data_IF_695882239383
#
_entry.id   IF_695882239383
#
_cell.length_a   1.000
_cell.length_b   1.000
_cell.length_c   1.000
_cell.angle_alpha   90.00
_cell.angle_beta   90.00
_cell.angle_gamma   90.00
#
_symmetry.space_group_name_H-M   'P 1'
#
loop_
_entity.id
_entity.type
_entity.pdbx_description
1 polymer ?
#
# COMPACT_ATOMS: atom_id res chain seq x y z
N UNK A 1 22.64 24.50 -10.27
CA UNK A 1 21.57 23.57 -10.40
C UNK A 1 22.23 22.16 -9.45
N UNK A 2 21.03 22.15 -8.57
CA UNK A 2 21.24 21.39 -7.50
C UNK A 2 20.32 20.11 -7.89
N UNK A 3 20.65 19.25 -8.46
CA UNK A 3 20.27 17.64 -9.59
C UNK A 3 19.83 17.07 -8.03
N UNK A 4 20.75 17.21 -6.97
CA UNK A 4 19.95 16.71 -6.09
C UNK A 4 18.49 16.35 -5.09
N UNK A 5 17.74 17.87 -5.47
CA UNK A 5 16.39 17.77 -5.34
C UNK A 5 15.23 17.30 -6.00
N UNK A 6 15.61 16.91 -7.07
CA UNK A 6 14.63 15.99 -8.55
C UNK A 6 14.54 14.62 -8.00
N UNK A 7 15.77 13.74 -7.41
CA UNK A 7 15.82 12.47 -7.24
C UNK A 7 15.04 12.53 -6.08
N UNK A 8 14.86 12.90 -4.89
CA UNK A 8 14.51 12.97 -3.80
C UNK A 8 13.06 13.19 -3.64
N UNK A 9 12.28 13.77 -4.82
CA UNK A 9 11.53 14.48 -5.29
C UNK A 9 10.40 13.06 -5.69
N UNK A 10 11.45 12.70 -6.76
CA UNK A 10 10.49 11.42 -7.18
C UNK A 10 10.69 10.12 -6.25
N UNK A 11 11.46 9.65 -6.04
CA UNK A 11 11.59 8.63 -4.72
C UNK A 11 10.03 8.79 -3.92
N UNK A 12 10.03 10.32 -3.03
CA UNK A 12 9.17 10.09 -1.83
C UNK A 12 7.88 10.42 -2.46
N UNK A 13 7.78 10.39 -4.27
CA UNK A 13 6.68 10.33 -4.63
C UNK A 13 6.14 8.76 -5.14
N UNK A 14 6.64 8.65 -5.17
CA UNK A 14 6.66 6.66 -4.93
C UNK A 14 6.57 5.99 -3.85
N UNK A 15 7.07 6.33 -3.30
CA UNK A 15 7.08 5.49 -1.61
C UNK A 15 5.55 6.67 -1.25
N UNK A 16 5.06 7.79 -1.59
CA UNK A 16 4.10 7.70 -0.93
C UNK A 16 2.41 7.07 -1.60
N UNK A 17 2.85 6.86 -2.95
CA UNK A 17 2.18 5.77 -3.55
C UNK A 17 1.97 4.64 -3.05
N UNK A 18 2.96 4.07 -2.74
CA UNK A 18 3.15 2.29 -2.14
C UNK A 18 2.38 2.35 -0.63
N UNK A 19 2.74 3.57 0.20
CA UNK A 19 2.04 3.76 1.08
C UNK A 19 0.78 3.96 1.16
N UNK A 20 -0.08 4.72 0.73
CA UNK A 20 -1.71 5.37 0.24
C UNK A 20 -2.04 3.65 -0.18
N UNK A 21 -1.24 3.08 -1.36
CA UNK A 21 -2.08 1.86 -1.63
C UNK A 21 -2.08 0.72 -0.33
N UNK A 22 -1.45 0.50 0.31
CA UNK A 22 -1.14 -0.15 1.68
C UNK A 22 -1.98 0.57 2.88
N UNK A 23 -2.42 2.04 3.15
CA UNK A 23 -3.04 2.22 3.96
C UNK A 23 -4.60 1.88 3.77
N UNK A 24 -4.91 2.18 2.18
CA UNK A 24 -6.18 1.48 1.94
C UNK A 24 -6.60 0.03 1.94
N UNK A 25 -5.69 -0.78 1.62
CA UNK A 25 -5.55 -2.38 1.79
C UNK A 25 -5.70 -3.07 3.17
N UNK A 26 -5.24 -2.31 4.19
CA UNK A 26 -5.08 -1.99 5.82
C UNK A 26 -6.74 -1.51 6.36
N UNK A 27 -7.23 -0.07 5.93
CA UNK A 27 -8.35 0.00 6.26
C UNK A 27 -9.02 -0.95 5.57
N UNK A 28 -9.18 -1.27 4.48
CA UNK A 28 -10.30 -2.24 4.03
C UNK A 28 -10.31 -3.51 5.07
N UNK A 29 -8.92 -4.21 4.89
CA UNK A 29 -8.86 -5.49 5.86
C UNK A 29 -9.77 -5.31 7.35
N UNK A 30 -8.83 -4.28 8.18
CA UNK A 30 -9.87 -3.35 9.27
C UNK A 30 -10.97 -3.43 9.09
N UNK A 31 -11.73 -3.26 8.26
CA UNK A 31 -13.32 -3.05 8.12
C UNK A 31 -13.88 -4.56 7.84
N UNK A 32 -13.34 -5.56 7.67
CA UNK A 32 -13.91 -6.73 7.43
C UNK A 32 -15.01 -7.01 6.47
N UNK A 33 -15.16 -6.17 5.92
CA UNK A 33 -16.38 -6.21 4.85
C UNK A 33 -16.05 -6.77 3.63
N UNK A 34 -15.12 -6.84 2.91
CA UNK A 34 -14.61 -6.97 2.00
C UNK A 34 -13.70 -8.76 1.60
N UNK A 35 -13.37 -9.31 0.78
CA UNK A 35 -12.42 -10.73 0.73
C UNK A 35 -11.11 -9.78 0.74
N UNK A 36 -10.08 -10.85 0.83
CA UNK A 36 -8.91 -10.13 0.24
C UNK A 36 -8.67 -9.91 -1.35
N UNK A 37 -9.41 -11.07 -2.22
CA UNK A 37 -9.27 -10.75 -3.47
C UNK A 37 -9.58 -9.16 -4.08
N UNK A 38 -10.83 -8.56 -3.33
CA UNK A 38 -11.34 -7.78 -3.60
C UNK A 38 -10.67 -7.04 -3.33
N UNK A 39 -9.79 -6.67 -1.82
CA UNK A 39 -8.96 -5.57 -1.54
C UNK A 39 -8.03 -5.93 -2.58
N UNK A 40 -7.28 -6.66 -2.81
CA UNK A 40 -6.46 -6.67 -3.82
C UNK A 40 -6.88 -5.79 -5.35
N UNK A 41 -7.91 -6.21 -5.77
CA UNK A 41 -8.03 -5.59 -7.35
C UNK A 41 -8.27 -4.22 -6.44
N UNK A 42 -9.11 -3.72 -5.24
CA UNK A 42 -9.44 -2.31 -5.44
C UNK A 42 -7.95 -1.27 -4.47
N UNK A 43 -7.15 -2.17 -3.74
CA UNK A 43 -5.74 -1.14 -3.87
C UNK A 43 -5.02 -1.50 -5.03
N UNK A 44 -4.87 -1.97 -6.04
CA UNK A 44 -3.61 -2.66 -6.55
C UNK A 44 -2.34 -3.15 -5.97
N UNK A 45 -2.78 -4.15 -5.20
CA UNK A 45 -1.75 -4.69 -4.83
C UNK A 45 -2.60 -6.63 -5.07
N UNK A 46 -1.18 -7.34 -4.99
CA UNK A 46 -1.48 -8.70 -5.03
C UNK A 46 -2.17 -9.10 -3.91
N UNK A 47 -2.92 -10.69 -4.27
CA UNK A 47 -3.62 -10.83 -3.22
C UNK A 47 -2.34 -11.42 -1.98
N UNK A 48 -1.21 -11.83 -2.56
CA UNK A 48 -0.03 -11.74 -0.67
C UNK A 48 0.38 -10.83 -0.27
N UNK A 49 0.35 -9.68 -0.91
CA UNK A 49 0.81 -8.43 -0.29
C UNK A 49 -0.09 -8.59 0.70
N UNK A 50 -1.88 -8.17 0.07
CA UNK A 50 -2.51 -8.30 0.85
C UNK A 50 -3.01 -9.36 2.45
N UNK A 51 -2.97 -10.25 1.78
CA UNK A 51 -2.68 -11.12 3.37
C UNK A 51 -0.92 -10.93 4.20
N UNK A 52 -0.03 -10.80 3.83
CA UNK A 52 1.07 -10.64 4.26
C UNK A 52 1.06 -8.97 4.86
N UNK A 53 0.38 -8.26 4.81
CA UNK A 53 -0.45 -6.72 4.99
C UNK A 53 -1.20 -7.23 6.83
N UNK A 54 -2.29 -8.57 6.12
CA UNK A 54 -3.04 -8.73 7.10
C UNK A 54 -2.24 -9.51 8.47
N UNK A 55 -1.27 -10.25 7.70
CA UNK A 55 -0.52 -11.39 9.09
C UNK A 55 0.17 -10.70 9.83
N UNK A 56 0.69 -9.40 9.21
CA UNK A 56 1.60 -8.42 9.82
C UNK A 56 1.12 -7.46 10.69
N UNK A 57 -0.47 -7.19 10.88
CA UNK A 57 -0.93 -6.76 11.85
C UNK A 57 -1.23 -6.79 12.97
N UNK A 58 -1.21 -8.38 12.59
CA UNK A 58 -1.56 -9.79 14.06
C UNK A 58 -0.61 -9.23 14.63
N UNK A 59 0.18 -9.02 15.09
CA UNK A 59 1.74 -9.28 15.79
C UNK A 59 1.65 -8.26 16.80
#
# INVERSE_FOLDING_TARGET
MCKIVEELRDEARNEARMEEKQQIAISMIKDGKLSFENIAKYSGLTLDEVKALAEGMTA
#
